data_IF_862192477981
#
_entry.id   IF_862192477981
#
_cell.length_a   1.000
_cell.length_b   1.000
_cell.length_c   1.000
_cell.angle_alpha   90.00
_cell.angle_beta   90.00
_cell.angle_gamma   90.00
#
_symmetry.space_group_name_H-M   'P 1'
#
loop_
_entity.id
_entity.type
_entity.pdbx_description
1 polymer ?
#
# COMPACT_ATOMS: atom_id res chain seq x y z
N UNK A 1 34.44 -2.45 -16.71
CA UNK A 1 33.26 -1.62 -16.88
C UNK A 1 32.27 -0.66 -16.34
N UNK A 2 33.14 0.97 -16.73
CA UNK A 2 31.90 0.91 -15.60
C UNK A 2 30.93 1.79 -16.60
N UNK A 3 29.88 1.62 -16.11
CA UNK A 3 28.23 1.96 -16.82
C UNK A 3 28.75 3.69 -16.58
N UNK A 4 27.88 4.35 -17.20
CA UNK A 4 27.78 5.82 -17.70
C UNK A 4 27.03 5.94 -16.24
N UNK A 5 26.81 7.29 -15.78
CA UNK A 5 25.83 7.53 -14.73
C UNK A 5 24.92 7.93 -14.98
N UNK A 6 23.37 7.43 -14.79
CA UNK A 6 22.47 8.26 -14.80
C UNK A 6 22.03 9.24 -13.78
N UNK A 7 21.65 10.08 -15.07
CA UNK A 7 21.47 11.82 -14.02
C UNK A 7 20.36 11.90 -13.58
N UNK A 8 19.79 11.97 -11.66
CA UNK A 8 18.43 11.56 -11.72
C UNK A 8 16.99 13.06 -11.96
N UNK A 9 18.07 14.02 -12.53
CA UNK A 9 17.26 14.93 -13.51
C UNK A 9 16.53 14.43 -14.44
N UNK A 10 17.02 13.70 -15.29
CA UNK A 10 16.51 12.93 -16.58
C UNK A 10 15.11 11.70 -16.07
N UNK A 11 15.70 11.08 -14.84
CA UNK A 11 14.63 10.12 -14.57
C UNK A 11 13.36 10.91 -14.05
N UNK A 12 13.67 12.25 -13.42
CA UNK A 12 12.73 12.58 -12.79
C UNK A 12 11.66 13.39 -13.91
N UNK A 13 12.74 14.10 -14.91
CA UNK A 13 11.60 14.44 -16.21
C UNK A 13 11.21 12.95 -17.13
N UNK A 14 11.85 11.72 -16.94
CA UNK A 14 10.96 10.50 -17.62
C UNK A 14 9.91 10.49 -17.07
N UNK A 15 10.07 10.31 -15.56
CA UNK A 15 8.50 9.99 -14.52
C UNK A 15 7.67 10.46 -14.61
N UNK A 16 7.71 12.21 -14.74
CA UNK A 16 6.80 13.54 -15.19
C UNK A 16 5.80 12.94 -16.97
N UNK A 17 6.63 12.68 -17.51
CA UNK A 17 6.09 12.24 -18.91
C UNK A 17 5.45 11.25 -18.54
N UNK A 18 5.68 9.89 -18.18
CA UNK A 18 5.29 8.78 -17.31
C UNK A 18 3.69 8.77 -17.36
N UNK A 19 3.93 9.66 -16.20
CA UNK A 19 2.62 9.20 -15.13
C UNK A 19 1.48 10.54 -16.03
N UNK A 20 2.41 11.60 -16.94
CA UNK A 20 1.04 12.90 -17.37
C UNK A 20 0.67 12.47 -19.26
N UNK A 21 1.14 11.50 -19.59
CA UNK A 21 0.97 11.00 -20.55
C UNK A 21 1.17 12.05 -22.24
N UNK A 22 2.00 12.88 -21.38
CA UNK A 22 2.49 14.25 -22.38
C UNK A 22 3.53 14.82 -22.13
N UNK A 23 4.45 15.31 -23.07
CA UNK A 23 5.83 16.12 -22.99
C UNK A 23 5.35 17.52 -22.46
N UNK A 24 4.22 18.23 -23.24
CA UNK A 24 3.73 19.72 -22.44
C UNK A 24 3.27 19.49 -21.32
N UNK A 25 2.53 18.84 -20.57
CA UNK A 25 2.40 18.74 -19.62
C UNK A 25 3.43 18.61 -18.66
N UNK A 26 4.67 17.41 -18.82
CA UNK A 26 5.17 17.34 -18.56
C UNK A 26 6.31 18.31 -18.09
N UNK A 27 6.27 19.27 -19.55
CA UNK A 27 7.25 20.44 -19.39
C UNK A 27 7.27 21.21 -17.99
N UNK A 28 5.75 21.55 -18.09
CA UNK A 28 4.97 22.37 -17.60
C UNK A 28 5.50 21.91 -15.75
N UNK A 29 5.52 20.96 -15.51
CA UNK A 29 5.60 20.17 -13.97
C UNK A 29 7.07 20.66 -13.55
N UNK A 30 7.79 20.09 -14.52
CA UNK A 30 9.38 20.51 -14.13
C UNK A 30 9.66 21.74 -14.64
N UNK A 31 8.97 22.78 -15.04
CA UNK A 31 9.49 23.60 -14.80
C UNK A 31 10.52 24.50 -16.13
N UNK A 32 9.84 23.74 -17.21
CA UNK A 32 11.32 23.61 -18.49
C UNK A 32 10.30 23.89 -20.11
N UNK A 33 10.96 23.74 -20.77
CA UNK A 33 10.32 23.79 -22.13
C UNK A 33 10.35 22.99 -22.65
N UNK A 34 9.02 22.17 -23.47
CA UNK A 34 8.91 20.92 -24.02
C UNK A 34 9.99 20.81 -25.07
N UNK A 35 10.62 21.37 -25.89
CA UNK A 35 11.74 20.96 -26.58
C UNK A 35 13.08 20.41 -25.84
N UNK A 36 13.08 21.18 -24.47
CA UNK A 36 14.36 20.90 -23.46
C UNK A 36 14.01 19.40 -22.63
N UNK A 37 12.69 19.02 -22.75
CA UNK A 37 12.28 18.00 -21.97
C UNK A 37 12.26 16.86 -23.35
N UNK A 38 11.99 16.92 -24.42
CA UNK A 38 11.81 16.23 -25.42
C UNK A 38 13.43 15.95 -25.92
N UNK A 39 14.73 16.78 -25.54
CA UNK A 39 16.19 16.65 -25.45
C UNK A 39 16.54 15.42 -24.24
N UNK A 40 16.25 16.06 -23.17
CA UNK A 40 16.31 15.11 -22.40
C UNK A 40 15.82 13.64 -22.21
N UNK A 41 14.69 13.55 -22.63
CA UNK A 41 14.60 12.20 -23.21
C UNK A 41 15.16 11.51 -24.27
N UNK A 42 15.30 12.36 -24.92
CA UNK A 42 16.62 11.53 -26.05
C UNK A 42 18.16 11.22 -25.63
N UNK A 43 18.32 12.15 -24.67
CA UNK A 43 19.99 11.63 -24.27
C UNK A 43 19.62 10.57 -23.19
N UNK A 44 18.07 10.02 -21.98
CA UNK A 44 18.27 9.06 -21.56
C UNK A 44 17.87 7.72 -22.67
N UNK A 45 17.17 8.13 -23.84
CA UNK A 45 16.85 6.81 -24.37
C UNK A 45 18.33 6.53 -24.87
N UNK A 46 19.31 7.75 -25.26
CA UNK A 46 21.10 7.42 -25.97
C UNK A 46 21.58 6.87 -25.04
N UNK A 47 21.80 7.08 -24.00
CA UNK A 47 22.39 6.09 -22.87
C UNK A 47 22.36 5.43 -22.72
N UNK A 48 20.67 4.71 -22.57
CA UNK A 48 20.66 2.95 -22.59
C UNK A 48 20.21 2.45 -23.19
N UNK A 49 20.55 3.41 -24.59
CA UNK A 49 20.69 2.54 -25.99
C UNK A 49 19.27 1.96 -26.15
N UNK A 50 18.04 2.02 -26.02
CA UNK A 50 16.43 1.52 -26.10
C UNK A 50 15.61 2.91 -25.81
N UNK A 51 14.37 2.50 -26.78
CA UNK A 51 13.06 3.43 -26.50
C UNK A 51 12.80 3.30 -25.20
N UNK A 52 12.41 4.08 -24.85
CA UNK A 52 10.97 4.04 -23.30
C UNK A 52 10.09 4.80 -23.81
N UNK A 53 9.53 5.77 -24.66
CA UNK A 53 8.45 6.29 -25.01
C UNK A 53 7.88 5.79 -26.11
N UNK A 54 6.53 5.38 -26.62
CA UNK A 54 6.28 5.46 -27.72
C UNK A 54 4.92 6.54 -28.15
N UNK A 55 5.14 6.76 -29.27
CA UNK A 55 3.48 7.90 -29.78
C UNK A 55 2.73 7.32 -30.16
N UNK A 56 1.81 7.17 -29.52
CA UNK A 56 -0.04 6.58 -29.68
C UNK A 56 -0.98 7.29 -30.85
N UNK A 57 -2.12 6.62 -31.28
CA UNK A 57 -2.32 7.70 -32.02
C UNK A 57 -3.20 9.10 -31.24
N UNK A 58 -3.60 10.20 -32.29
CA UNK A 58 -3.99 11.29 -31.42
C UNK A 58 -2.50 11.94 -30.55
N UNK A 59 -1.18 11.76 -30.50
CA UNK A 59 -0.22 12.44 -29.86
C UNK A 59 -0.04 11.86 -27.97
N UNK A 60 -0.53 10.78 -27.65
CA UNK A 60 -0.81 10.18 -26.74
C UNK A 60 0.70 9.73 -26.00
N UNK A 61 1.33 9.83 -25.52
CA UNK A 61 2.65 9.06 -25.12
C UNK A 61 2.17 8.00 -23.87
N UNK A 62 2.76 6.61 -24.74
CA UNK A 62 2.69 5.72 -23.93
C UNK A 62 4.19 4.95 -23.18
N UNK A 63 4.66 4.52 -22.30
CA UNK A 63 5.66 3.43 -22.09
C UNK A 63 5.62 2.28 -22.93
N UNK A 64 7.44 1.80 -23.33
CA UNK A 64 7.26 0.65 -23.87
C UNK A 64 7.65 -0.25 -22.63
N UNK A 65 7.97 -1.28 -22.96
CA UNK A 65 8.61 -2.25 -21.95
C UNK A 65 9.22 -2.22 -21.05
N UNK A 66 10.56 -1.70 -22.32
CA UNK A 66 11.72 -0.93 -21.64
C UNK A 66 11.70 0.71 -20.73
N UNK A 67 10.39 1.36 -21.23
CA UNK A 67 10.46 2.58 -20.34
C UNK A 67 9.46 2.05 -18.90
N UNK A 68 8.47 0.91 -18.73
CA UNK A 68 8.07 0.44 -17.65
C UNK A 68 8.71 0.02 -16.59
N UNK A 69 9.65 -0.89 -17.18
CA UNK A 69 10.87 -1.45 -16.17
C UNK A 69 11.90 -0.22 -15.47
N UNK A 70 12.18 0.43 -16.34
CA UNK A 70 12.77 1.75 -16.17
C UNK A 70 12.13 2.64 -14.88
N UNK A 71 10.82 2.86 -15.29
CA UNK A 71 9.96 3.47 -14.53
C UNK A 71 9.96 3.24 -12.74
N UNK A 72 10.01 1.81 -12.65
CA UNK A 72 10.20 0.95 -11.28
C UNK A 72 11.09 1.41 -10.92
N UNK A 73 12.27 1.32 -11.77
CA UNK A 73 13.76 1.10 -11.34
C UNK A 73 14.10 2.87 -10.89
N UNK A 74 13.56 3.95 -11.53
CA UNK A 74 13.72 5.18 -11.70
C UNK A 74 13.09 5.80 -10.01
N UNK A 75 12.01 5.38 -10.28
CA UNK A 75 11.18 5.89 -8.17
C UNK A 75 12.46 4.77 -7.45
N UNK A 76 12.80 4.13 -7.47
CA UNK A 76 13.38 3.59 -6.48
C UNK A 76 15.02 4.14 -5.99
N UNK A 77 15.72 4.90 -7.46
CA UNK A 77 17.06 5.38 -7.40
C UNK A 77 16.65 7.18 -6.68
N UNK A 78 15.31 7.36 -7.20
CA UNK A 78 15.30 8.47 -6.96
C UNK A 78 15.04 9.06 -5.77
N UNK A 79 14.32 7.93 -5.04
CA UNK A 79 13.61 7.63 -3.45
C UNK A 79 14.96 8.20 -3.04
N UNK A 80 15.93 6.84 -3.02
CA UNK A 80 17.35 6.89 -2.30
C UNK A 80 18.19 8.03 -2.81
N UNK A 81 18.29 8.76 -3.68
CA UNK A 81 18.48 10.21 -4.12
C UNK A 81 18.05 11.05 -2.63
N UNK A 82 16.94 11.46 -2.48
CA UNK A 82 16.01 12.34 -1.68
C UNK A 82 16.31 12.07 -0.27
N UNK A 83 16.45 10.42 -0.18
CA UNK A 83 16.64 10.15 1.19
C UNK A 83 18.04 10.44 1.60
N UNK A 84 19.16 10.67 0.73
CA UNK A 84 20.51 10.86 0.81
C UNK A 84 19.90 12.66 1.18
N UNK A 85 19.26 13.43 0.21
CA UNK A 85 19.46 14.62 1.13
C UNK A 85 19.09 15.34 2.05
N UNK A 86 17.84 14.50 2.57
CA UNK A 86 17.00 14.54 3.49
C UNK A 86 18.26 13.96 4.70
N UNK A 87 18.64 13.53 4.62
CA UNK A 87 19.63 13.13 6.11
C UNK A 87 20.92 14.11 6.26
N UNK A 88 21.38 14.00 5.17
CA UNK A 88 22.02 15.75 5.13
C UNK A 88 21.70 16.76 5.27
N UNK A 89 20.25 17.33 5.21
CA UNK A 89 19.78 19.10 5.71
C UNK A 89 18.98 18.74 6.40
N UNK A 90 18.54 17.70 6.63
CA UNK A 90 17.54 17.54 8.33
C UNK A 90 18.42 18.12 9.39
N UNK A 91 17.80 19.45 10.19
CA UNK A 91 18.47 19.30 11.71
C UNK A 91 17.65 17.76 12.31
N UNK A 92 19.07 17.24 13.34
CA UNK A 92 19.08 16.53 13.82
C UNK A 92 17.35 16.19 14.93
N UNK A 93 16.13 16.15 14.02
CA UNK A 93 14.78 15.98 14.81
C UNK A 93 14.91 14.93 15.85
N UNK A 94 14.28 15.37 16.92
CA UNK A 94 14.46 14.64 18.09
C UNK A 94 12.61 14.85 18.35
N UNK A 95 12.42 13.46 18.59
CA UNK A 95 10.64 13.40 18.99
C UNK A 95 10.41 11.77 19.05
N UNK A 96 8.89 12.31 19.25
CA UNK A 96 8.21 10.59 19.12
C UNK A 96 6.97 10.85 18.21
N UNK A 97 6.72 10.23 16.96
CA UNK A 97 5.87 9.85 16.31
C UNK A 97 4.88 8.37 16.55
N UNK A 98 3.31 8.86 17.23
CA UNK A 98 2.83 8.00 17.25
C UNK A 98 1.73 7.43 16.11
N UNK A 99 2.50 6.15 15.80
CA UNK A 99 1.64 5.55 14.33
C UNK A 99 0.36 4.66 14.94
N UNK A 100 -0.65 4.83 14.46
CA UNK A 100 -1.72 3.47 14.82
C UNK A 100 -1.41 2.62 13.44
N UNK A 101 -1.79 1.83 13.67
CA UNK A 101 -1.93 0.50 12.78
C UNK A 101 -2.94 -1.28 12.85
N UNK A 102 -3.55 -1.34 12.00
CA UNK A 102 -3.66 -2.71 12.15
C UNK A 102 -2.86 -3.76 11.85
N UNK A 103 -2.86 -5.31 12.90
CA UNK A 103 -1.77 -5.79 13.32
C UNK A 103 -1.35 -6.50 11.80
N UNK A 104 -2.24 -6.85 11.04
CA UNK A 104 -2.17 -7.45 9.24
C UNK A 104 -1.08 -6.58 8.47
N UNK A 105 -1.68 -4.95 8.75
CA UNK A 105 -0.82 -3.80 8.22
C UNK A 105 0.30 -3.53 8.34
N UNK A 106 0.67 -3.79 10.02
CA UNK A 106 2.14 -3.95 10.60
C UNK A 106 3.07 -4.81 10.08
N UNK A 107 2.71 -6.17 10.09
CA UNK A 107 3.41 -7.28 10.00
C UNK A 107 3.61 -6.86 8.24
N UNK A 108 2.69 -6.67 7.81
CA UNK A 108 3.02 -6.58 6.16
C UNK A 108 4.22 -5.35 5.57
N UNK A 109 3.89 -4.54 6.17
CA UNK A 109 4.54 -2.95 5.50
C UNK A 109 5.31 -2.32 6.46
N UNK A 110 5.07 -2.71 7.68
CA UNK A 110 6.29 -1.68 8.77
C UNK A 110 7.54 -2.16 8.60
N UNK A 111 8.22 -3.67 8.60
CA UNK A 111 9.66 -3.66 8.24
C UNK A 111 10.25 -2.94 7.17
N UNK A 112 9.61 -2.75 6.23
CA UNK A 112 10.14 -2.05 5.09
C UNK A 112 10.44 -0.34 5.41
N UNK A 113 8.87 0.08 5.96
CA UNK A 113 8.86 1.10 6.58
C UNK A 113 9.67 1.91 7.29
N UNK A 114 9.84 1.22 8.72
CA UNK A 114 10.93 1.54 9.51
C UNK A 114 12.19 1.23 9.31
N UNK A 115 12.29 0.16 8.74
CA UNK A 115 14.21 0.63 8.26
C UNK A 115 14.37 1.53 7.67
N UNK A 116 13.72 2.29 6.30
CA UNK A 116 14.12 2.82 5.34
C UNK A 116 14.04 4.21 6.40
N UNK A 117 13.23 4.58 7.80
CA UNK A 117 12.87 5.56 8.00
C UNK A 117 13.87 5.64 9.37
N UNK A 118 14.29 5.31 9.86
CA UNK A 118 15.47 4.87 10.81
C UNK A 118 16.43 4.78 9.97
N UNK A 119 17.17 4.39 8.88
CA UNK A 119 18.54 5.30 8.69
C UNK A 119 18.50 6.71 8.36
N UNK A 120 16.96 7.23 7.64
CA UNK A 120 17.21 8.85 7.55
C UNK A 120 16.86 9.93 9.17
N UNK A 121 16.47 8.94 9.79
CA UNK A 121 15.86 9.60 11.24
C UNK A 121 15.95 8.88 12.20
N UNK A 122 17.82 8.58 12.48
CA UNK A 122 18.05 8.05 13.55
C UNK A 122 17.92 8.16 15.17
N UNK A 123 17.78 9.71 14.82
CA UNK A 123 17.01 10.39 16.19
C UNK A 123 15.07 10.37 16.39
N UNK A 124 14.44 9.71 15.99
CA UNK A 124 13.28 9.80 15.70
C UNK A 124 12.60 8.58 16.24
N UNK A 125 11.95 8.69 17.59
CA UNK A 125 11.31 7.14 18.38
C UNK A 125 9.80 7.35 17.58
N UNK A 126 9.51 6.01 16.72
CA UNK A 126 8.35 5.80 16.61
C UNK A 126 6.89 4.66 17.34
N UNK A 127 6.42 5.21 18.24
CA UNK A 127 5.70 4.48 18.63
C UNK A 127 4.48 3.40 18.10
N UNK A 128 4.60 2.26 17.83
CA UNK A 128 3.35 1.76 17.00
C UNK A 128 2.32 1.10 18.04
N UNK A 129 1.08 1.72 17.69
CA UNK A 129 -0.30 1.10 18.50
C UNK A 129 -1.41 0.12 17.72
N UNK A 130 -1.21 -0.93 18.05
CA UNK A 130 -1.93 -2.04 17.35
C UNK A 130 -3.50 -2.64 17.40
N UNK A 131 -4.38 -2.27 16.76
CA UNK A 131 -5.66 -2.07 17.39
C UNK A 131 -6.55 -2.19 16.15
N UNK A 132 -7.92 -2.30 16.11
CA UNK A 132 -8.86 -2.29 14.76
C UNK A 132 -9.06 -1.10 14.70
N UNK A 133 -9.20 -0.71 13.12
CA UNK A 133 -9.11 0.67 12.80
C UNK A 133 -10.01 1.12 13.16
N UNK A 134 -11.62 1.31 13.67
CA UNK A 134 -12.25 1.85 14.49
C UNK A 134 -11.73 2.34 15.62
N UNK A 135 -11.00 2.03 16.17
CA UNK A 135 -10.41 2.17 17.68
C UNK A 135 -9.30 3.13 17.13
N UNK A 136 -8.59 2.92 16.20
CA UNK A 136 -7.47 3.28 15.83
C UNK A 136 -7.85 5.14 15.67
N UNK A 137 -8.93 5.11 14.71
CA UNK A 137 -9.08 6.70 14.52
C UNK A 137 -10.33 7.42 15.41
N UNK A 138 -10.78 6.39 16.59
CA UNK A 138 -11.10 7.51 17.48
C UNK A 138 -10.10 7.66 18.28
N UNK A 139 -8.92 7.17 18.52
CA UNK A 139 -7.66 7.69 19.57
C UNK A 139 -6.60 8.40 18.50
N UNK A 140 -6.87 9.03 17.21
CA UNK A 140 -6.36 9.53 16.48
C UNK A 140 -7.29 10.94 16.69
N UNK A 141 -8.32 10.86 16.48
CA UNK A 141 -9.41 12.21 16.84
C UNK A 141 -9.00 12.35 18.69
N UNK A 142 -8.48 11.97 19.08
CA UNK A 142 -8.73 12.09 20.05
C UNK A 142 -7.31 12.61 20.62
N UNK A 143 -6.65 12.76 19.71
CA UNK A 143 -4.94 13.30 19.71
C UNK A 143 -3.45 12.23 20.24
N UNK A 144 -4.12 11.47 20.22
CA UNK A 144 -3.37 10.11 20.54
C UNK A 144 -2.34 9.78 20.15
N UNK A 145 -2.53 9.40 18.84
CA UNK A 145 -2.03 9.22 17.72
C UNK A 145 -1.37 10.60 16.72
N UNK A 146 -0.46 10.20 15.72
CA UNK A 146 -0.32 11.55 14.47
C UNK A 146 -0.61 10.70 13.50
N UNK A 147 -0.81 9.61 13.21
CA UNK A 147 -0.79 9.06 12.01
C UNK A 147 -1.85 7.50 12.38
N UNK A 148 -2.29 6.99 11.42
CA UNK A 148 -2.78 5.78 11.23
C UNK A 148 -3.17 5.29 9.86
N UNK A 149 -2.91 3.92 9.28
CA UNK A 149 -3.36 2.96 8.84
C UNK A 149 -4.86 2.99 9.02
N UNK A 150 -5.72 2.79 8.08
CA UNK A 150 -7.18 2.13 8.42
C UNK A 150 -7.71 1.77 7.39
N UNK A 151 -8.71 0.65 7.18
CA UNK A 151 -9.48 0.46 6.04
C UNK A 151 -10.14 1.31 5.45
N UNK A 152 -10.94 1.57 4.46
CA UNK A 152 -11.58 2.74 4.11
C UNK A 152 -12.72 3.04 4.35
N UNK A 153 -13.40 1.98 4.77
CA UNK A 153 -14.95 2.10 5.68
C UNK A 153 -14.72 2.51 6.91
N UNK A 154 -13.57 2.53 7.53
CA UNK A 154 -13.42 3.70 8.81
C UNK A 154 -12.98 4.73 8.70
N UNK A 155 -13.13 5.53 7.45
CA UNK A 155 -12.69 7.17 7.47
C UNK A 155 -13.66 7.90 8.21
N UNK A 156 -13.36 8.57 9.01
CA UNK A 156 -14.68 9.69 9.30
C UNK A 156 -15.02 10.40 8.05
N UNK A 157 -15.94 10.77 8.37
CA UNK A 157 -16.65 11.79 7.26
C UNK A 157 -16.34 13.22 7.86
N UNK A 158 -15.73 14.11 6.15
CA UNK A 158 -14.81 15.08 6.31
C UNK A 158 -13.26 15.14 6.82
N UNK A 159 -12.57 14.03 7.50
CA UNK A 159 -11.35 13.78 7.20
C UNK A 159 -10.54 13.29 5.77
N UNK A 160 -9.25 14.67 5.89
CA UNK A 160 -8.57 13.81 4.47
C UNK A 160 -8.20 12.33 4.85
N UNK A 161 -8.41 11.77 4.07
CA UNK A 161 -7.18 10.70 3.92
C UNK A 161 -6.58 10.54 2.34
N UNK A 162 -5.54 9.94 2.68
CA UNK A 162 -4.70 9.54 1.72
C UNK A 162 -5.31 8.21 1.15
N UNK A 163 -5.39 7.94 -0.06
CA UNK A 163 -5.48 6.12 -0.64
C UNK A 163 -3.85 5.88 -0.57
N UNK A 164 -3.54 4.53 0.26
CA UNK A 164 -2.71 4.41 -0.46
C UNK A 164 -2.34 2.94 -1.24
N UNK A 165 -3.83 2.03 -0.92
CA UNK A 165 -3.93 0.99 -1.65
C UNK A 165 -5.29 0.57 -2.01
N UNK A 166 -5.75 -0.21 -2.74
CA UNK A 166 -7.22 -1.04 -3.15
C UNK A 166 -6.98 -2.11 -3.58
N UNK A 167 -7.74 -3.30 -3.07
CA UNK A 167 -7.58 -4.47 -3.76
C UNK A 167 -8.93 -5.43 -3.20
N UNK A 168 -9.02 -6.44 -3.93
CA UNK A 168 -9.86 -7.50 -3.32
C UNK A 168 -9.65 -8.10 -1.97
N UNK A 169 -10.88 -8.69 -1.30
CA UNK A 169 -10.73 -9.09 0.01
C UNK A 169 -11.05 -10.60 -0.33
N UNK A 170 -10.61 -11.85 0.02
CA UNK A 170 -10.55 -13.05 -0.07
C UNK A 170 -11.25 -13.86 0.84
N UNK A 171 -12.03 -14.88 0.89
CA UNK A 171 -12.42 -15.63 1.69
C UNK A 171 -11.11 -16.86 2.06
N UNK A 172 -10.42 -17.18 3.15
CA UNK A 172 -9.13 -17.52 3.16
C UNK A 172 -9.51 -19.06 4.17
N UNK A 173 -9.41 -19.91 3.49
CA UNK A 173 -8.79 -21.32 4.41
C UNK A 173 -7.85 -22.33 4.42
N UNK A 174 -7.83 -22.95 4.82
CA UNK A 174 -6.73 -24.16 5.35
C UNK A 174 -6.21 -24.87 4.03
N UNK A 175 -4.79 -24.66 3.80
CA UNK A 175 -4.50 -25.97 3.05
C UNK A 175 -4.46 -27.26 2.71
N UNK A 176 -4.57 -27.73 4.12
CA UNK A 176 -4.78 -29.15 4.63
C UNK A 176 -5.70 -29.61 5.03
N UNK A 177 -7.24 -28.59 5.28
CA UNK A 177 -8.47 -28.81 5.55
C UNK A 177 -9.43 -28.24 4.85
N UNK A 178 -10.66 -28.77 4.79
CA UNK A 178 -11.78 -28.17 3.88
C UNK A 178 -12.77 -27.55 4.73
N UNK A 179 -12.36 -26.46 5.80
CA UNK A 179 -13.91 -25.86 6.41
C UNK A 179 -15.15 -25.42 5.57
N UNK A 180 -14.49 -24.68 4.65
CA UNK A 180 -15.43 -24.14 3.67
C UNK A 180 -16.40 -24.68 3.09
N UNK A 181 -16.35 -26.27 3.33
CA UNK A 181 -17.09 -26.88 2.70
C UNK A 181 -18.13 -27.66 3.21
N UNK A 182 -18.06 -26.65 4.79
CA UNK A 182 -19.06 -27.30 6.10
C UNK A 182 -20.48 -26.82 6.14
N UNK A 183 -21.18 -26.86 6.22
CA UNK A 183 -22.75 -26.11 6.55
C UNK A 183 -23.56 -26.94 8.28
N UNK A 184 -23.62 -26.02 8.75
CA UNK A 184 -23.28 -24.53 8.85
C UNK A 184 -21.55 -24.46 8.60
N UNK A 185 -21.37 -23.12 7.82
CA UNK A 185 -20.04 -22.61 7.28
C UNK A 185 -19.73 -21.99 8.78
N UNK A 186 -18.63 -22.87 9.06
CA UNK A 186 -17.41 -22.03 10.22
C UNK A 186 -16.82 -20.83 10.32
N UNK A 187 -17.11 -19.43 10.69
CA UNK A 187 -16.84 -18.60 9.99
C UNK A 187 -15.55 -17.91 11.64
N UNK A 188 -14.45 -17.60 11.26
CA UNK A 188 -13.57 -16.88 12.24
C UNK A 188 -13.47 -15.13 11.83
N UNK A 189 -14.18 -14.85 12.31
CA UNK A 189 -14.57 -13.31 12.14
C UNK A 189 -13.77 -11.90 13.26
N UNK A 190 -13.61 -10.97 13.07
CA UNK A 190 -13.29 -9.92 13.88
C UNK A 190 -14.47 -9.52 14.34
N UNK A 191 -14.88 -8.18 15.39
CA UNK A 191 -16.20 -7.53 15.60
C UNK A 191 -16.72 -7.36 14.75
N UNK A 192 -17.95 -6.75 15.05
CA UNK A 192 -19.08 -6.56 13.68
C UNK A 192 -18.55 -5.37 13.63
N UNK A 193 -17.65 -4.28 14.39
CA UNK A 193 -17.23 -2.85 13.92
C UNK A 193 -16.24 -3.11 12.64
N UNK A 194 -15.62 -4.33 12.54
CA UNK A 194 -14.80 -4.64 11.30
C UNK A 194 -15.38 -4.52 10.15
N UNK A 195 -15.08 -3.86 9.18
CA UNK A 195 -15.88 -3.53 8.12
C UNK A 195 -15.82 -5.18 7.03
N UNK A 196 -14.45 -5.50 6.83
CA UNK A 196 -14.02 -6.66 6.66
C UNK A 196 -15.09 -8.19 7.22
N UNK A 197 -15.55 -7.86 8.24
CA UNK A 197 -16.37 -8.91 8.62
C UNK A 197 -17.60 -8.70 8.66
N UNK A 198 -18.36 -7.43 8.33
CA UNK A 198 -19.39 -6.83 8.03
C UNK A 198 -19.76 -7.60 6.54
N UNK A 199 -18.52 -7.09 5.78
CA UNK A 199 -18.91 -7.49 4.20
C UNK A 199 -19.04 -9.37 3.70
N UNK A 200 -17.99 -10.05 4.86
CA UNK A 200 -18.47 -11.49 4.92
C UNK A 200 -19.65 -11.60 5.04
N UNK A 201 -20.48 -11.37 6.25
CA UNK A 201 -21.57 -11.65 6.44
C UNK A 201 -23.34 -11.20 5.68
N UNK A 202 -23.15 -9.73 5.20
CA UNK A 202 -23.17 -9.56 3.70
C UNK A 202 -23.72 -10.51 2.82
N UNK A 203 -22.29 -11.16 2.54
CA UNK A 203 -21.62 -11.63 1.20
C UNK A 203 -22.60 -13.08 1.68
N UNK A 204 -22.60 -13.61 2.93
CA UNK A 204 -23.49 -14.97 2.98
C UNK A 204 -24.92 -14.66 3.72
N UNK A 205 -25.12 -14.24 4.04
CA UNK A 205 -26.69 -13.68 4.23
C UNK A 205 -27.08 -13.25 2.45
N UNK A 206 -26.77 -12.63 1.71
CA UNK A 206 -27.38 -11.98 0.06
C UNK A 206 -27.27 -13.61 -0.75
N UNK A 207 -25.87 -14.51 -0.08
CA UNK A 207 -26.08 -15.64 -1.06
C UNK A 207 -26.78 -16.94 -0.13
N UNK A 208 -27.73 -16.66 1.09
CA UNK A 208 -28.54 -17.64 1.92
C UNK A 208 -27.49 -18.97 1.84
N UNK A 209 -26.22 -18.63 1.96
CA UNK A 209 -25.31 -19.77 2.49
C UNK A 209 -25.51 -19.27 4.53
N UNK A 210 -26.13 -20.84 4.80
CA UNK A 210 -25.41 -21.14 6.46
C UNK A 210 -24.40 -20.96 6.85
N UNK A 211 -23.81 -20.17 8.28
CA UNK A 211 -22.69 -20.26 8.77
C UNK A 211 -23.09 -19.68 10.27
N UNK A 212 -21.67 -20.38 10.89
CA UNK A 212 -21.89 -19.72 12.36
C UNK A 212 -20.43 -19.24 12.66
N UNK A 213 -20.62 -18.30 13.39
CA UNK A 213 -19.93 -17.59 14.40
C UNK A 213 -18.98 -18.16 15.19
N UNK A 214 -17.79 -19.41 14.80
CA UNK A 214 -17.06 -19.81 15.28
C UNK A 214 -16.34 -19.48 16.17
N UNK A 215 -15.40 -18.68 15.95
CA UNK A 215 -14.38 -18.07 16.52
C UNK A 215 -14.43 -16.18 16.44
N UNK A 216 -14.27 -15.77 17.42
CA UNK A 216 -13.93 -14.03 17.43
C UNK A 216 -12.87 -13.83 17.65
N UNK A 217 -12.15 -12.77 17.09
CA UNK A 217 -10.98 -12.04 17.62
C UNK A 217 -11.00 -10.44 17.26
N UNK A 218 -10.69 -9.60 18.22
CA UNK A 218 -10.03 -7.87 17.71
C UNK A 218 -8.79 -8.03 16.80
N UNK A 219 -8.00 -9.25 16.88
CA UNK A 219 -7.01 -9.27 15.66
C UNK A 219 -7.21 -10.26 14.52
N UNK A 220 -6.22 -9.75 13.22
CA UNK A 220 -6.11 -10.82 12.47
C UNK A 220 -5.40 -11.85 12.18
N UNK A 221 -4.23 -11.67 13.61
CA UNK A 221 -3.64 -13.07 13.77
C UNK A 221 -4.68 -13.97 14.75
N UNK A 222 -5.36 -13.61 15.54
CA UNK A 222 -6.47 -14.45 15.92
C UNK A 222 -7.38 -14.80 15.51
N UNK A 223 -7.54 -14.27 14.37
CA UNK A 223 -8.88 -14.88 13.71
C UNK A 223 -8.13 -15.55 12.52
N UNK A 224 -6.96 -15.55 12.28
CA UNK A 224 -6.54 -16.66 11.58
C UNK A 224 -6.05 -18.20 11.99
N UNK A 225 -6.11 -17.93 13.23
CA UNK A 225 -5.48 -19.00 14.23
C UNK A 225 -6.22 -20.56 14.73
N UNK A 226 -7.52 -20.12 14.12
CA UNK A 226 -8.48 -21.49 14.11
C UNK A 226 -8.48 -21.97 12.70
N UNK A 227 -8.22 -21.08 11.56
CA UNK A 227 -8.19 -21.07 10.39
C UNK A 227 -6.89 -22.19 9.81
N UNK A 228 -5.96 -21.40 10.30
CA UNK A 228 -4.29 -22.78 10.26
C UNK A 228 -4.88 -24.30 10.76
N UNK A 229 -5.64 -23.85 12.04
CA UNK A 229 -5.98 -25.69 12.52
C UNK A 229 -7.11 -26.25 11.73
N UNK A 230 -7.63 -25.59 10.51
CA UNK A 230 -8.97 -26.07 9.87
C UNK A 230 -10.27 -26.36 10.35
N UNK A 231 -10.56 -25.55 11.50
CA UNK A 231 -11.47 -25.30 11.85
C UNK A 231 -12.73 -24.58 11.38
N UNK A 232 -12.21 -23.15 10.73
CA UNK A 232 -12.84 -22.14 10.25
C UNK A 232 -12.62 -21.87 9.28
N UNK A 233 -13.27 -20.45 8.68
CA UNK A 233 -12.41 -20.31 7.52
C UNK A 233 -12.91 -18.61 7.98
N UNK A 234 -11.65 -17.37 7.12
CA UNK A 234 -11.93 -16.14 7.61
C UNK A 234 -12.06 -15.35 6.25
N UNK A 235 -11.89 -13.78 6.48
CA UNK A 235 -11.50 -13.02 5.58
C UNK A 235 -10.21 -12.13 5.77
N UNK A 236 -9.28 -12.15 4.34
CA UNK A 236 -8.14 -11.51 4.35
C UNK A 236 -8.10 -10.90 3.20
N UNK A 237 -6.27 -9.85 3.29
CA UNK A 237 -5.87 -9.73 1.47
C UNK A 237 -4.71 -11.22 1.47
N UNK A 238 -4.67 -11.33 0.15
CA UNK A 238 -3.89 -12.59 -0.07
C UNK A 238 -2.55 -11.79 -0.27
N UNK A 239 -1.98 -10.57 0.02
CA UNK A 239 -0.38 -10.10 -0.34
C UNK A 239 0.33 -10.23 0.68
N UNK A 240 -0.05 -10.99 1.75
CA UNK A 240 0.46 -11.64 3.05
C UNK A 240 -0.54 -12.62 3.61
N UNK A 241 -0.24 -13.76 3.49
CA UNK A 241 -0.97 -14.93 4.18
C UNK A 241 0.55 -15.98 4.90
N UNK A 242 0.13 -16.36 6.08
CA UNK A 242 0.91 -17.38 6.91
C UNK A 242 0.87 -18.62 6.01
N UNK A 243 2.02 -19.14 6.24
CA UNK A 243 1.91 -20.99 5.49
C UNK A 243 1.25 -21.67 6.38
N UNK A 244 0.68 -22.40 5.32
CA UNK A 244 -0.69 -23.30 5.84
C UNK A 244 -2.15 -23.01 5.21
N UNK A 245 -2.28 -21.51 4.83
CA UNK A 245 -3.06 -20.87 4.37
C UNK A 245 -3.48 -20.83 3.02
N UNK A 246 -4.95 -20.67 2.04
CA UNK A 246 -4.66 -20.45 1.30
C UNK A 246 -6.09 -19.27 0.54
N UNK A 247 -6.51 -18.65 -0.68
CA UNK A 247 -7.65 -18.40 -0.77
C UNK A 247 -8.26 -19.48 -0.86
N UNK A 248 -9.63 -19.63 -0.30
CA UNK A 248 -10.99 -20.07 -1.27
C UNK A 248 -10.86 -19.70 -2.66
N UNK A 249 -11.12 -20.55 -3.86
CA UNK A 249 -11.45 -20.48 -5.24
C UNK A 249 -12.78 -20.02 -5.05
N UNK A 250 -12.56 -19.27 -6.50
CA UNK A 250 -14.98 -18.89 -7.07
C UNK A 250 -15.54 -20.14 -6.91
N UNK A 251 -14.75 -21.57 -7.55
CA UNK A 251 -15.42 -22.93 -8.01
C UNK A 251 -15.83 -23.49 -6.87
N UNK A 252 -15.23 -23.04 -5.74
CA UNK A 252 -15.49 -23.96 -3.62
C UNK A 252 -16.40 -23.31 -3.31
N UNK A 253 -17.09 -22.25 -3.82
CA UNK A 253 -18.70 -22.58 -3.66
C UNK A 253 -19.30 -20.99 -2.51
N UNK A 254 -18.10 -20.38 -2.33
CA UNK A 254 -17.84 -18.79 -1.14
C UNK A 254 -18.52 -17.94 -2.54
N UNK A 255 -19.53 -16.90 -1.69
CA UNK A 255 -19.69 -15.84 -2.10
C UNK A 255 -18.59 -15.04 -2.38
N UNK A 256 -18.78 -13.66 -3.67
CA UNK A 256 -17.33 -13.24 -3.72
C UNK A 256 -17.88 -11.66 -2.79
N UNK A 257 -16.65 -11.56 -2.67
CA UNK A 257 -16.52 -10.29 -1.68
C UNK A 257 -15.92 -9.06 -2.15
N UNK A 258 -16.13 -8.00 -1.79
CA UNK A 258 -15.76 -6.31 -2.36
C UNK A 258 -14.36 -6.43 -2.60
N UNK A 259 -14.07 -5.41 -3.00
CA UNK A 259 -12.61 -4.68 -2.99
C UNK A 259 -12.93 -3.67 -1.75
N UNK A 260 -11.59 -3.48 -1.01
CA UNK A 260 -11.55 -2.63 -0.11
C UNK A 260 -10.29 -1.95 -0.08
N UNK A 261 -10.09 -0.83 0.59
CA UNK A 261 -9.02 0.29 0.41
C UNK A 261 -7.94 0.37 1.49
N UNK A 262 -7.37 0.56 1.56
CA UNK A 262 -6.15 1.13 2.80
C UNK A 262 -5.75 2.72 2.75
N UNK A 263 -6.13 3.31 3.52
CA UNK A 263 -6.12 4.62 4.07
C UNK A 263 -4.79 5.19 5.02
N UNK A 264 -4.32 5.94 4.81
CA UNK A 264 -3.36 6.93 5.86
C UNK A 264 -3.74 7.75 6.33
N UNK A 265 -4.32 8.11 7.46
CA UNK A 265 -5.26 9.52 8.07
C UNK A 265 -4.20 10.41 8.61
N UNK A 266 -4.17 11.41 8.90
CA UNK A 266 -3.48 11.93 9.54
C UNK A 266 -3.65 13.25 11.13
N UNK A 267 -3.68 13.46 11.91
CA UNK A 267 -3.71 14.28 12.72
C UNK A 267 -3.80 15.53 11.92
N UNK A 268 -4.63 16.65 12.24
CA UNK A 268 -4.44 18.01 12.00
C UNK A 268 -3.77 18.97 12.82
N UNK A 269 -3.75 18.21 13.80
CA UNK A 269 -2.74 19.08 14.38
C UNK A 269 -1.38 18.99 14.83
N UNK A 270 -1.17 17.35 14.49
CA UNK A 270 0.36 17.04 14.56
C UNK A 270 0.96 17.65 13.19
N UNK A 271 1.15 18.46 12.87
CA UNK A 271 2.15 18.75 11.64
C UNK A 271 3.62 19.02 12.09
N UNK A 272 4.34 18.20 12.34
CA UNK A 272 5.77 17.76 12.47
C UNK A 272 6.09 17.38 11.51
N UNK A 273 7.70 17.96 10.97
CA UNK A 273 8.74 17.41 9.89
C UNK A 273 8.73 15.83 9.64
N UNK A 274 8.82 15.23 11.34
CA UNK A 274 9.12 14.18 11.26
C UNK A 274 8.18 12.97 11.07
N UNK A 275 6.77 13.79 11.11
CA UNK A 275 4.97 12.98 11.22
C UNK A 275 5.05 13.41 9.49
N UNK A 276 5.30 13.96 8.68
CA UNK A 276 5.13 14.32 7.52
C UNK A 276 6.58 13.31 6.59
N UNK A 277 7.81 13.64 7.23
CA UNK A 277 8.76 12.36 6.53
C UNK A 277 8.06 10.92 7.17
N UNK A 278 7.40 10.32 8.42
CA UNK A 278 7.25 9.14 8.11
C UNK A 278 5.45 8.52 7.31
N UNK A 279 4.85 9.63 7.51
CA UNK A 279 4.04 9.56 6.58
C UNK A 279 4.01 9.47 4.26
N UNK A 280 5.55 10.17 4.45
CA UNK A 280 5.84 10.11 2.77
C UNK A 280 6.72 8.79 3.06
N UNK A 281 7.52 8.22 3.74
CA UNK A 281 7.87 6.45 3.81
C UNK A 281 6.86 5.62 3.68
N UNK A 282 5.81 5.79 4.39
CA UNK A 282 4.53 4.89 3.94
C UNK A 282 4.06 4.92 2.66
N UNK A 283 3.83 6.30 2.17
CA UNK A 283 2.77 6.36 0.52
C UNK A 283 4.23 5.43 -0.14
N UNK A 284 5.15 6.26 0.08
CA UNK A 284 6.00 5.48 -1.03
C UNK A 284 6.00 4.28 -0.90
N UNK A 285 6.22 3.18 0.15
CA UNK A 285 6.33 2.16 0.34
C UNK A 285 4.96 1.28 0.22
N UNK A 286 4.09 1.87 -0.52
CA UNK A 286 2.99 1.38 -1.21
C UNK A 286 2.64 1.58 -2.53
N UNK A 287 3.04 2.58 -2.53
CA UNK A 287 3.17 3.16 -4.22
C UNK A 287 4.41 2.04 -5.09
N UNK A 288 5.72 1.77 -4.09
CA UNK A 288 6.09 0.79 -4.53
C UNK A 288 5.96 -0.61 -4.78
N UNK A 289 4.94 -1.40 -4.22
CA UNK A 289 4.55 -2.40 -3.91
C UNK A 289 3.07 -2.77 -5.09
N UNK A 290 2.03 -1.56 -5.35
CA UNK A 290 1.21 -2.10 -5.84
C UNK A 290 2.05 -2.23 -7.53
N UNK A 291 3.25 -1.09 -7.79
CA UNK A 291 3.97 -1.55 -9.10
C UNK A 291 4.58 -2.65 -9.15
N UNK A 292 5.05 -3.47 -7.53
CA UNK A 292 5.48 -4.35 -8.11
C UNK A 292 4.34 -5.49 -8.21
N UNK A 293 3.15 -5.58 -7.39
CA UNK A 293 2.21 -6.33 -7.94
C UNK A 293 1.60 -6.07 -8.89
N UNK A 294 1.29 -5.47 -9.86
CA UNK A 294 0.89 -5.56 -11.18
C UNK A 294 1.71 -5.87 -12.12
N UNK A 295 3.08 -6.73 -11.62
CA UNK A 295 4.14 -7.72 -12.64
C UNK A 295 4.47 -8.68 -12.48
N UNK A 296 2.85 -9.46 -11.24
CA UNK A 296 2.50 -10.73 -11.07
C UNK A 296 1.46 -11.41 -11.16
N UNK A 297 0.49 -10.21 -11.87
CA UNK A 297 -0.27 -10.55 -12.77
C UNK A 297 -0.98 -10.45 -14.19
#
# INVERSE_FOLDING_TARGET
MTHPSLDPDLLRTFICIAEDGSFTRAAQRVGRTQSAVSMQMQRLEGLLGKRLLSRGKGGAVHLTPHGEFLLHRARDLLALNDDIWTSFRAPVVHGTVRLGTPDDYALRYLPQILKRFAESHPSVQVDVLCLPSSELVERLRGGELDLTLCSDGNRPRGMLAEPLWRGPLHWITSTRHAPHRLDPLPVALASDQCTWAAAAIRALDGAGRRYRMAYRSATQLGTQAPVVAGLAVTVATISWLPEGLRPVRPEEGLPPLPEFGILLLRNPEARQPMTDALASYITDTFRSEAARGSMAA
#
